data_IF_467299360375
#
_entry.id   IF_467299360375
#
_cell.length_a   1.000
_cell.length_b   1.000
_cell.length_c   1.000
_cell.angle_alpha   90.00
_cell.angle_beta   90.00
_cell.angle_gamma   90.00
#
_symmetry.space_group_name_H-M   'P 1'
#
loop_
_entity.id
_entity.type
_entity.pdbx_description
1 polymer ?
#
# COMPACT_ATOMS: atom_id res chain seq x y z
N UNK A 1 -14.80 -2.06 13.10
CA UNK A 1 -14.31 -0.87 11.81
C UNK A 1 -12.67 -1.49 11.18
N UNK A 2 -12.93 -2.47 10.04
CA UNK A 2 -11.75 -2.96 9.36
C UNK A 2 -11.12 -2.03 8.81
N UNK A 3 -9.75 -1.70 9.23
CA UNK A 3 -9.03 -0.49 8.55
C UNK A 3 -8.30 -1.42 7.60
N UNK A 4 -7.79 -0.66 6.48
CA UNK A 4 -7.25 -1.05 5.70
C UNK A 4 -6.24 -1.47 5.51
N UNK A 5 -5.28 -1.43 6.56
CA UNK A 5 -3.71 -1.56 6.92
C UNK A 5 -3.95 -2.73 7.88
N UNK A 6 -5.15 -3.02 8.22
CA UNK A 6 -5.04 -4.72 9.33
C UNK A 6 -5.65 -5.95 7.96
N UNK A 7 -6.32 -5.41 6.95
CA UNK A 7 -6.75 -6.34 5.77
C UNK A 7 -5.26 -6.55 5.16
N UNK A 8 -4.35 -6.02 4.84
CA UNK A 8 -2.99 -5.75 4.03
C UNK A 8 -1.95 -6.99 4.91
N UNK A 9 -1.88 -6.40 6.07
CA UNK A 9 -1.32 -7.02 7.12
C UNK A 9 -1.40 -8.69 7.03
N UNK A 10 -2.54 -8.94 6.99
CA UNK A 10 -3.61 -10.28 6.73
C UNK A 10 -2.88 -10.73 5.69
N UNK A 11 -3.00 -10.46 4.55
CA UNK A 11 -2.26 -10.68 2.95
C UNK A 11 -1.72 -10.74 3.60
N UNK A 12 -0.49 -10.01 3.81
CA UNK A 12 1.20 -9.85 3.74
C UNK A 12 1.54 -11.35 4.21
N UNK A 13 0.89 -11.53 5.69
CA UNK A 13 0.79 -12.84 6.36
C UNK A 13 0.71 -14.14 5.58
N UNK A 14 -0.19 -13.84 4.73
CA UNK A 14 -0.67 -14.83 4.10
C UNK A 14 0.17 -15.09 3.05
N UNK A 15 0.69 -14.43 2.08
CA UNK A 15 1.62 -14.46 0.99
C UNK A 15 3.23 -14.66 1.55
N UNK A 16 3.70 -14.47 2.76
CA UNK A 16 4.69 -14.73 3.15
C UNK A 16 5.17 -16.18 3.64
N UNK A 17 3.99 -17.20 3.48
CA UNK A 17 3.77 -18.63 3.84
C UNK A 17 3.03 -19.44 2.68
N UNK A 18 2.27 -18.79 2.00
CA UNK A 18 1.91 -19.66 0.61
C UNK A 18 2.46 -19.33 -0.80
N UNK A 19 3.11 -17.63 -0.90
CA UNK A 19 3.37 -17.12 -2.08
C UNK A 19 4.49 -16.28 -2.03
N UNK A 20 5.57 -16.35 -1.31
CA UNK A 20 6.38 -15.77 -1.07
C UNK A 20 7.06 -14.99 -2.41
N UNK A 21 7.01 -15.74 -3.73
CA UNK A 21 7.60 -15.02 -4.68
C UNK A 21 6.64 -14.48 -5.59
N UNK A 22 5.10 -14.09 -4.38
CA UNK A 22 4.15 -13.00 -5.40
C UNK A 22 4.53 -11.75 -4.71
N UNK A 23 5.00 -12.36 -3.23
CA UNK A 23 5.00 -10.95 -2.20
C UNK A 23 6.64 -10.80 -2.69
N UNK A 24 7.13 -11.15 -3.28
CA UNK A 24 8.91 -10.91 -3.36
C UNK A 24 9.28 -9.66 -4.99
N UNK A 25 7.38 -9.87 -5.28
CA UNK A 25 7.24 -9.18 -6.92
C UNK A 25 6.24 -8.01 -6.23
N UNK A 26 5.76 -7.80 -5.51
CA UNK A 26 4.97 -6.41 -5.00
C UNK A 26 6.01 -5.14 -5.12
N UNK A 27 5.57 -3.94 -5.19
CA UNK A 27 6.09 -2.50 -5.12
C UNK A 27 6.45 -2.81 -3.90
N UNK A 28 7.35 -2.08 -3.32
CA UNK A 28 8.09 -1.23 -2.04
C UNK A 28 6.96 -0.13 -2.42
N UNK A 29 6.31 0.44 -0.99
CA UNK A 29 5.34 1.54 -1.04
C UNK A 29 6.27 2.52 -1.42
N UNK A 30 5.12 3.51 -2.33
CA UNK A 30 5.37 4.72 -2.91
C UNK A 30 5.76 5.70 -1.31
N UNK A 31 7.02 7.02 -1.94
CA UNK A 31 7.09 7.98 -0.85
C UNK A 31 6.48 8.69 -1.14
N UNK A 32 6.11 9.72 0.50
CA UNK A 32 4.62 10.64 0.09
C UNK A 32 5.18 11.66 -1.08
N UNK A 33 5.98 11.88 -1.54
CA UNK A 33 6.26 13.06 -3.37
C UNK A 33 5.52 12.24 -4.30
N UNK A 34 5.23 10.89 -4.26
CA UNK A 34 5.11 9.80 -5.35
C UNK A 34 3.92 10.07 -5.44
N UNK A 35 2.89 10.28 -4.22
CA UNK A 35 1.47 10.05 -3.85
C UNK A 35 1.00 11.58 -4.16
N UNK A 36 2.06 12.73 -3.52
CA UNK A 36 1.52 13.73 -4.08
C UNK A 36 1.38 14.55 -5.43
N UNK A 37 2.27 13.71 -5.88
CA UNK A 37 2.58 13.85 -7.46
C UNK A 37 1.21 13.27 -7.98
N UNK A 38 1.11 12.15 -7.63
CA UNK A 38 -0.20 11.62 -8.23
C UNK A 38 -1.60 11.65 -7.99
N UNK A 39 -1.27 12.34 -7.02
CA UNK A 39 -2.85 13.03 -6.43
C UNK A 39 -2.38 14.63 -7.37
N UNK A 40 -1.83 14.66 -7.67
CA UNK A 40 -1.65 16.57 -8.53
C UNK A 40 -2.05 16.41 -10.25
N UNK A 41 -1.65 15.34 -10.43
CA UNK A 41 -1.92 14.57 -12.06
C UNK A 41 -3.22 14.28 -11.84
N UNK A 42 -4.05 13.26 -11.69
CA UNK A 42 -5.03 12.98 -11.21
C UNK A 42 -6.36 14.22 -10.74
N UNK A 43 -6.28 14.87 -10.43
CA UNK A 43 -6.79 16.23 -9.69
C UNK A 43 -7.29 15.20 -8.43
N UNK A 44 -6.91 14.73 -7.90
CA UNK A 44 -7.89 13.83 -6.95
C UNK A 44 -7.02 13.97 -5.64
N UNK A 45 -7.46 14.02 -4.18
CA UNK A 45 -7.34 13.98 -3.18
C UNK A 45 -7.28 12.25 -2.56
N UNK A 46 -6.50 11.28 -2.54
CA UNK A 46 -6.50 9.97 -2.11
C UNK A 46 -7.16 10.06 -0.52
N UNK A 47 -7.94 9.55 0.19
CA UNK A 47 -8.56 8.87 1.37
C UNK A 47 -7.42 8.86 2.64
N UNK A 48 -7.48 9.01 3.47
CA UNK A 48 -5.95 8.60 4.25
C UNK A 48 -5.64 8.12 4.60
N UNK A 49 -6.45 6.95 4.69
CA UNK A 49 -6.61 5.03 4.71
C UNK A 49 -5.83 4.53 3.54
N UNK A 50 -5.83 5.38 2.55
CA UNK A 50 -5.23 4.80 1.22
C UNK A 50 -4.13 5.15 1.12
N UNK A 51 -3.60 6.62 1.35
CA UNK A 51 -2.29 7.05 1.56
C UNK A 51 -1.44 6.21 2.22
N UNK A 52 -2.15 5.92 3.74
CA UNK A 52 -1.20 4.88 4.86
C UNK A 52 -0.53 4.19 3.98
N UNK A 53 -1.33 3.45 3.20
CA UNK A 53 -1.04 1.86 2.53
C UNK A 53 -0.09 2.42 1.07
N UNK A 54 -0.31 3.36 0.85
CA UNK A 54 0.36 3.89 -0.44
C UNK A 54 1.96 4.11 0.65
N UNK A 55 2.16 4.92 1.45
CA UNK A 55 3.55 4.94 1.84
C UNK A 55 3.72 4.26 2.72
N UNK A 56 3.25 3.07 2.99
CA UNK A 56 3.96 1.94 3.63
C UNK A 56 5.06 0.80 2.73
N UNK A 57 6.45 1.87 3.16
CA UNK A 57 7.33 1.16 3.12
C UNK A 57 7.39 -0.19 3.79
N UNK A 58 7.59 -2.03 3.07
CA UNK A 58 7.39 -3.18 3.51
C UNK A 58 9.53 -3.05 3.59
#
# INVERSE_FOLDING_TARGET
MTNISAAWARIDIWLSRNAPQILAGMASGASEDEVAAAEQEMGIIVPDDVRERLETKR
#
